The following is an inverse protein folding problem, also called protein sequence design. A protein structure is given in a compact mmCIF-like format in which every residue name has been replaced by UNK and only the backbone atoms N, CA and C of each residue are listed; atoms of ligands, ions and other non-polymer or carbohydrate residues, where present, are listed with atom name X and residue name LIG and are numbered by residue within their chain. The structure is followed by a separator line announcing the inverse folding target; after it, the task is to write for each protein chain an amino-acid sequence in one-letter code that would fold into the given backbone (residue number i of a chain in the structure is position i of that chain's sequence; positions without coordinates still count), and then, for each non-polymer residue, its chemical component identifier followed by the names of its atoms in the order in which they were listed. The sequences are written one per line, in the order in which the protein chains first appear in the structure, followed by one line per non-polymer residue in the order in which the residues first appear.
data_IF_842405620053
#
_entry.id   IF_842405620053
#
_cell.length_a   1.000
_cell.length_b   1.000
_cell.length_c   1.000
_cell.angle_alpha   90.00
_cell.angle_beta   90.00
_cell.angle_gamma   90.00
#
_symmetry.space_group_name_H-M   'P 1'
#
loop_
_entity.id
_entity.type
_entity.pdbx_description
1 polymer ?
#
# COMPACT_ATOMS: atom_id res chain seq x y z
N UNK A 1 16.65 13.52 -21.68
CA UNK A 1 16.12 13.87 -20.75
C UNK A 1 14.54 13.27 -20.95
N UNK A 2 14.22 12.04 -20.99
CA UNK A 2 12.82 11.90 -20.53
C UNK A 2 12.37 11.56 -19.42
N UNK A 3 11.19 12.69 -19.41
CA UNK A 3 10.28 12.70 -18.03
C UNK A 3 9.82 11.24 -18.27
N UNK A 4 10.32 10.43 -16.88
CA UNK A 4 9.37 9.01 -16.89
C UNK A 4 8.20 9.87 -16.04
N UNK A 5 7.37 9.95 -16.49
CA UNK A 5 5.74 11.19 -16.06
C UNK A 5 4.78 9.46 -15.25
N UNK A 6 5.04 9.58 -14.41
CA UNK A 6 4.11 8.89 -13.01
C UNK A 6 2.54 9.49 -13.95
N UNK A 7 2.02 8.51 -13.85
CA UNK A 7 0.93 8.65 -14.42
C UNK A 7 -0.44 8.51 -13.61
N UNK A 8 -1.14 9.17 -12.94
CA UNK A 8 -2.53 9.22 -12.21
C UNK A 8 -3.58 8.01 -12.89
N UNK A 9 -3.80 6.80 -12.43
CA UNK A 9 -4.71 6.04 -12.84
C UNK A 9 -5.65 5.31 -11.86
N UNK A 10 -6.85 5.00 -12.42
CA UNK A 10 -8.06 4.53 -11.85
C UNK A 10 -8.50 3.02 -12.16
N UNK A 11 -7.93 1.97 -12.10
CA UNK A 11 -8.05 0.70 -12.65
C UNK A 11 -8.61 -0.29 -11.88
N UNK A 12 -9.58 -0.99 -12.24
CA UNK A 12 -10.61 -2.11 -11.93
C UNK A 12 -9.84 -3.29 -12.26
N UNK A 13 -9.36 -4.31 -11.47
CA UNK A 13 -8.56 -5.65 -11.85
C UNK A 13 -9.44 -6.73 -12.58
N UNK A 14 -9.36 -7.67 -13.17
CA UNK A 14 -10.64 -8.80 -13.45
C UNK A 14 -11.06 -9.13 -12.14
N UNK A 15 -10.36 -9.37 -11.16
CA UNK A 15 -9.82 -10.24 -9.76
C UNK A 15 -11.65 -9.09 -9.06
N UNK A 16 -11.56 -8.14 -9.07
CA UNK A 16 -12.60 -7.11 -8.55
C UNK A 16 -11.38 -6.36 -7.70
N UNK A 17 -10.34 -6.24 -8.04
CA UNK A 17 -9.23 -5.06 -6.60
C UNK A 17 -9.50 -3.92 -7.72
N UNK A 18 -9.50 -2.52 -6.84
CA UNK A 18 -9.50 -1.44 -7.73
C UNK A 18 -8.41 -0.76 -7.15
N UNK A 19 -7.39 -0.13 -7.78
CA UNK A 19 -6.47 0.80 -7.82
C UNK A 19 -6.62 2.21 -7.99
N UNK A 20 -6.33 2.97 -7.10
CA UNK A 20 -6.33 4.96 -7.21
C UNK A 20 -5.30 5.29 -7.43
N UNK A 21 -3.94 5.84 -8.02
CA UNK A 21 -2.85 6.25 -7.65
C UNK A 21 -1.91 6.25 -9.14
N UNK A 22 -0.97 6.60 -8.73
CA UNK A 22 0.57 7.10 -9.52
C UNK A 22 1.43 5.48 -9.71
N UNK A 23 1.29 5.37 -11.33
CA UNK A 23 1.84 4.36 -11.93
C UNK A 23 2.84 4.73 -12.39
N UNK A 24 4.31 3.80 -12.42
CA UNK A 24 5.06 4.24 -13.50
C UNK A 24 5.47 2.84 -14.76
N UNK A 25 6.10 2.99 -15.49
CA UNK A 25 7.02 1.61 -16.26
C UNK A 25 7.95 1.08 -15.69
N UNK A 26 8.16 -0.01 -15.69
CA UNK A 26 8.92 -1.14 -15.21
C UNK A 26 10.09 -1.33 -15.87
N UNK A 27 11.22 -1.73 -15.71
CA UNK A 27 12.63 -1.90 -16.54
C UNK A 27 11.85 -2.89 -17.87
N UNK A 28 10.52 -3.30 -17.46
CA UNK A 28 10.38 -4.24 -18.68
C UNK A 28 8.95 -3.69 -19.93
N UNK A 29 8.84 -2.44 -19.04
CA UNK A 29 7.62 -1.44 -20.10
C UNK A 29 6.30 -2.26 -19.18
N UNK A 30 6.25 -2.91 -18.33
CA UNK A 30 4.69 -3.22 -17.64
C UNK A 30 4.15 -1.97 -17.03
N UNK A 31 3.25 -1.41 -16.95
CA UNK A 31 2.64 -0.59 -16.01
C UNK A 31 3.02 -0.85 -14.81
N UNK A 32 3.23 -0.06 -13.57
CA UNK A 32 3.57 -0.54 -12.12
C UNK A 32 3.26 0.25 -10.80
N UNK A 33 2.77 0.12 -9.91
CA UNK A 33 1.97 0.72 -9.04
C UNK A 33 3.56 1.81 -8.64
N UNK A 34 3.57 3.19 -8.60
CA UNK A 34 4.77 3.79 -8.04
C UNK A 34 4.69 4.96 -7.70
N UNK A 35 4.78 5.13 -6.40
CA UNK A 35 4.21 6.95 -5.77
C UNK A 35 2.85 6.80 -5.14
N UNK A 36 1.90 7.60 -4.57
CA UNK A 36 1.31 7.78 -3.86
C UNK A 36 -0.52 7.11 -4.58
N UNK A 37 -0.79 6.21 -3.50
CA UNK A 37 -2.05 5.30 -4.32
C UNK A 37 -2.66 4.57 -3.16
N UNK A 38 -4.39 4.49 -3.12
CA UNK A 38 -5.03 3.54 -2.57
C UNK A 38 -5.35 2.66 -3.30
N UNK A 39 -5.43 1.12 -2.64
CA UNK A 39 -5.12 -0.14 -3.23
C UNK A 39 -7.20 -0.72 -2.09
N UNK A 40 -7.78 -1.16 -2.78
CA UNK A 40 -8.93 -1.29 -2.41
C UNK A 40 -9.65 -2.85 -2.95
N UNK A 41 -8.91 -3.74 -1.94
CA UNK A 41 -9.01 -5.73 -2.72
C UNK A 41 -10.73 -6.60 -2.81
N UNK A 42 -11.20 -6.80 -3.75
CA UNK A 42 -12.18 -7.20 -3.61
C UNK A 42 -12.97 -7.76 -2.34
N UNK A 43 -11.82 -8.17 -1.36
CA UNK A 43 -12.40 -8.61 0.02
C UNK A 43 -12.66 -7.70 0.99
N UNK A 44 -12.26 -6.40 0.46
CA UNK A 44 -12.33 -5.34 1.90
C UNK A 44 -11.18 -4.47 2.09
N UNK A 45 -9.73 -5.40 1.49
CA UNK A 45 -8.85 -4.99 2.35
C UNK A 45 -8.04 -3.35 2.11
N UNK A 46 -7.66 -2.32 2.22
CA UNK A 46 -7.59 -0.91 1.74
C UNK A 46 -6.00 -0.82 2.04
N UNK A 47 -5.42 -0.08 1.49
CA UNK A 47 -3.90 0.06 1.51
C UNK A 47 -4.08 1.28 0.99
N UNK A 48 -3.40 2.88 2.12
CA UNK A 48 -3.48 3.87 1.65
C UNK A 48 -1.91 4.19 1.68
N UNK A 49 -1.02 4.56 0.71
CA UNK A 49 0.28 4.78 0.75
C UNK A 49 0.77 4.82 -0.24
N UNK A 50 2.79 4.76 0.07
CA UNK A 50 3.25 4.81 -0.88
C UNK A 50 3.59 3.29 -1.56
N UNK A 51 4.11 3.04 -2.81
CA UNK A 51 3.93 2.44 -3.87
C UNK A 51 5.59 2.55 -4.78
N UNK A 52 6.53 1.52 -4.55
CA UNK A 52 7.16 1.02 -5.48
C UNK A 52 7.45 -0.15 -6.14
N UNK A 53 7.20 -0.08 -7.84
CA UNK A 53 7.44 -1.30 -8.31
C UNK A 53 6.09 -2.87 -7.45
N UNK A 54 4.87 -2.01 -7.77
CA UNK A 54 3.53 -3.20 -6.64
C UNK A 54 3.89 -3.38 -5.64
N UNK A 55 4.94 -2.76 -4.57
CA UNK A 55 5.23 -3.02 -3.36
C UNK A 55 5.02 -2.03 -2.33
N UNK A 56 4.07 -2.03 -1.68
CA UNK A 56 3.94 -1.39 -0.23
C UNK A 56 5.16 -0.98 0.15
N UNK A 57 5.35 0.85 0.37
CA UNK A 57 6.43 1.12 0.87
C UNK A 57 6.50 2.30 1.27
N UNK A 58 7.32 3.38 2.12
CA UNK A 58 7.04 4.09 2.97
C UNK A 58 6.13 4.40 3.81
N UNK A 59 5.43 5.58 4.25
CA UNK A 59 4.53 5.50 5.11
C UNK A 59 3.14 5.32 4.39
N UNK A 60 2.17 4.52 5.24
CA UNK A 60 0.88 4.07 4.94
C UNK A 60 -0.02 3.76 5.91
N UNK A 61 -1.38 3.28 5.59
CA UNK A 61 -2.48 2.78 6.52
C UNK A 61 -2.75 1.34 5.89
N UNK A 62 -2.90 0.85 6.31
CA UNK A 62 -3.56 -1.19 5.90
C UNK A 62 -4.69 -0.77 6.57
N UNK A 63 -5.99 -1.35 5.96
CA UNK A 63 -7.26 -1.46 6.83
C UNK A 63 -7.55 -2.74 6.71
N UNK A 64 -7.72 -3.86 7.08
CA UNK A 64 -8.38 -5.29 7.27
C UNK A 64 -10.16 -5.15 7.76
N UNK A 65 -10.42 -5.94 6.87
CA UNK A 65 -12.48 -5.94 7.15
C UNK A 65 -12.93 -6.55 8.63
N UNK A 66 -11.69 -6.90 9.39
CA UNK A 66 -11.15 -7.10 10.43
C UNK A 66 -11.92 -5.80 11.28
N UNK A 67 -11.24 -5.12 11.14
CA UNK A 67 -11.55 -4.06 11.98
C UNK A 67 -10.24 -3.31 12.24
N UNK A 68 -9.32 -4.35 11.87
CA UNK A 68 -8.08 -4.25 12.18
C UNK A 68 -7.17 -3.07 11.36
N UNK A 69 -6.34 -2.18 11.76
CA UNK A 69 -5.45 -0.99 11.38
C UNK A 69 -3.65 -1.24 11.25
N UNK A 70 -3.54 -1.02 10.42
CA UNK A 70 -1.67 -0.66 10.62
C UNK A 70 -1.39 0.39 10.08
N UNK A 71 -1.21 1.79 10.98
CA UNK A 71 -0.31 3.02 10.17
C UNK A 71 1.18 2.97 11.09
N UNK A 72 1.87 3.63 9.78
CA UNK A 72 3.30 3.77 10.19
C UNK A 72 4.22 3.17 8.53
N UNK A 73 5.48 2.67 8.67
CA UNK A 73 6.33 2.39 7.64
C UNK A 73 5.88 1.08 6.74
N UNK A 74 5.61 0.52 5.60
CA UNK A 74 6.29 -0.63 4.86
C UNK A 74 7.44 -0.45 4.08
N UNK A 75 7.97 -1.44 3.74
CA UNK A 75 9.03 -2.06 3.21
C UNK A 75 8.55 -3.52 2.49
N UNK A 76 8.96 -3.55 1.13
CA UNK A 76 8.72 -4.52 0.37
C UNK A 76 6.95 -5.76 0.76
N UNK A 77 6.11 -4.93 0.96
CA UNK A 77 4.41 -5.09 1.60
C UNK A 77 4.58 -5.43 2.98
N UNK A 78 5.77 -5.26 3.29
CA UNK A 78 5.57 -6.16 5.41
C UNK A 78 5.43 -4.24 6.05
N UNK A 79 4.98 -4.77 7.17
CA UNK A 79 4.99 -3.80 8.61
C UNK A 79 6.26 -3.54 8.56
N UNK A 80 7.32 -2.18 8.79
CA UNK A 80 8.81 -1.77 9.10
C UNK A 80 8.63 -0.64 10.48
N UNK A 81 9.75 -0.40 10.44
CA UNK A 81 9.92 0.35 11.12
C UNK A 81 8.89 0.97 12.34
N UNK A 82 8.52 2.45 12.79
CA UNK A 82 7.90 3.06 13.30
C UNK A 82 6.30 3.00 12.90
N UNK A 83 5.72 2.36 13.71
CA UNK A 83 3.92 1.99 13.14
C UNK A 83 2.84 1.92 14.59
N UNK A 84 1.98 2.24 14.72
CA UNK A 84 0.51 1.58 15.21
C UNK A 84 -0.27 0.44 14.80
N UNK A 85 -0.15 -0.48 15.46
CA UNK A 85 -1.54 -1.31 14.88
C UNK A 85 -2.24 -1.52 15.72
N UNK A 86 -3.45 -0.83 15.48
CA UNK A 86 -4.80 -1.15 16.19
C UNK A 86 -5.61 -2.26 15.99
N UNK A 87 -5.69 -2.99 17.10
CA UNK A 87 -6.51 -4.45 16.94
C UNK A 87 -8.22 -4.17 17.04
N UNK A 88 -8.76 -5.13 16.70
CA UNK A 88 -10.41 -5.03 16.53
C UNK A 88 -11.08 -4.72 17.23
N UNK A 89 -10.67 -4.32 18.41
CA UNK A 89 -11.14 -4.58 20.28
C UNK A 89 -10.87 -2.89 20.39
N UNK A 90 -10.16 -2.02 18.93
CA UNK A 90 -10.01 -0.96 19.73
C UNK A 90 -8.50 -0.88 20.69
N UNK A 91 -7.96 -1.74 21.37
CA UNK A 91 -6.56 -1.60 21.39
C UNK A 91 -5.86 -1.52 20.63
N UNK A 92 -4.43 -0.55 20.93
CA UNK A 92 -3.45 -0.29 19.66
C UNK A 92 -1.72 -0.50 20.59
N UNK A 93 -1.00 -1.59 19.88
CA UNK A 93 0.63 -1.09 20.03
C UNK A 93 1.11 -0.31 18.97
N UNK A 94 1.90 0.72 19.90
CA UNK A 94 2.65 1.36 19.09
C UNK A 94 4.52 0.88 19.39
N UNK A 95 5.01 0.65 18.37
CA UNK A 95 6.39 0.42 18.35
C UNK A 95 7.17 0.15 17.21
N UNK A 96 8.00 -0.71 16.94
CA UNK A 96 9.08 -0.97 16.13
C UNK A 96 8.17 -2.16 15.43
N UNK A 97 8.39 -2.43 14.40
CA UNK A 97 7.77 -3.73 13.11
C UNK A 97 8.79 -4.34 12.55
N UNK A 98 9.12 -5.22 12.39
CA UNK A 98 10.30 -5.32 11.58
C UNK A 98 9.57 -7.04 10.94
N UNK A 99 9.34 -6.57 9.65
CA UNK A 99 8.82 -7.51 8.41
C UNK A 99 7.57 -8.38 9.33
N UNK A 100 6.52 -7.80 9.35
CA UNK A 100 5.78 -7.81 10.19
C UNK A 100 5.36 -8.40 11.54
N UNK A 101 6.39 -8.17 12.41
CA UNK A 101 6.81 -8.70 13.90
C UNK A 101 6.65 -7.48 14.52
#
# INVERSE_FOLDING_TARGET
MAGEGLMNVSYIFPNGDRYEGECGLSASGAMVRCGAGKHTSANGIIYMGEWHEDRMCGRGTLKLPSGAQYEGEFKDNMYHGTGTYTFPDGSAYNGQFRENR
#
